data_IF_780264052646
#
_entry.id   IF_780264052646
#
_cell.length_a   1.000
_cell.length_b   1.000
_cell.length_c   1.000
_cell.angle_alpha   90.00
_cell.angle_beta   90.00
_cell.angle_gamma   90.00
#
_symmetry.space_group_name_H-M   'P 1'
#
loop_
_entity.id
_entity.type
_entity.pdbx_description
1 polymer ?
#
# COMPACT_ATOMS: atom_id res chain seq x y z
N UNK A 1 1.03 8.09 -22.81
CA UNK A 1 3.25 8.03 -22.42
C UNK A 1 3.48 6.73 -22.54
N UNK A 2 4.05 5.88 -23.70
CA UNK A 2 4.16 4.87 -24.17
C UNK A 2 5.47 4.11 -22.99
N UNK A 3 5.23 3.28 -22.11
CA UNK A 3 6.37 2.67 -21.48
C UNK A 3 6.28 0.60 -21.63
N UNK A 4 7.20 0.81 -22.68
CA UNK A 4 6.63 -0.90 -22.58
C UNK A 4 7.93 -1.10 -21.49
N UNK A 5 7.15 -2.38 -20.69
CA UNK A 5 7.87 -3.14 -19.55
C UNK A 5 8.89 -4.14 -20.06
N UNK A 6 10.15 -4.01 -20.11
CA UNK A 6 11.03 -5.13 -20.16
C UNK A 6 11.49 -5.77 -19.16
N UNK A 7 11.51 -7.09 -19.16
CA UNK A 7 12.37 -7.94 -18.53
C UNK A 7 11.78 -8.28 -17.27
N UNK A 8 10.68 -9.24 -17.21
CA UNK A 8 10.04 -9.92 -15.41
C UNK A 8 11.47 -11.25 -15.93
N UNK A 9 12.41 -11.13 -14.94
CA UNK A 9 13.52 -12.31 -14.77
C UNK A 9 12.78 -12.62 -13.23
N UNK A 10 12.27 -14.01 -13.62
CA UNK A 10 11.71 -14.74 -11.96
C UNK A 10 12.85 -15.92 -12.10
N UNK A 11 13.28 -15.80 -10.91
CA UNK A 11 14.19 -16.85 -10.45
C UNK A 11 14.12 -18.53 -9.78
N UNK A 12 13.17 -19.51 -10.33
CA UNK A 12 12.91 -20.36 -9.59
C UNK A 12 14.33 -21.49 -9.63
N UNK A 13 14.36 -22.25 -8.62
CA UNK A 13 15.10 -22.97 -7.91
C UNK A 13 14.37 -24.28 -7.98
N UNK A 14 14.66 -25.53 -8.45
CA UNK A 14 14.18 -26.81 -8.46
C UNK A 14 14.77 -27.19 -7.95
N UNK A 15 15.01 -27.79 -6.89
CA UNK A 15 15.09 -29.36 -6.53
C UNK A 15 15.16 -30.55 -6.50
N UNK A 16 15.88 -31.54 -7.23
CA UNK A 16 16.10 -32.65 -7.58
C UNK A 16 16.13 -33.34 -6.29
N UNK A 17 15.57 -34.32 -5.97
CA UNK A 17 16.18 -35.39 -5.10
C UNK A 17 16.12 -36.55 -5.49
N UNK A 18 17.77 -37.13 -6.00
CA UNK A 18 17.75 -38.42 -6.47
C UNK A 18 18.30 -39.10 -5.12
N UNK A 19 17.16 -39.92 -4.40
CA UNK A 19 17.45 -40.81 -3.42
C UNK A 19 18.30 -41.82 -4.31
N UNK A 20 19.24 -42.01 -4.14
CA UNK A 20 20.24 -43.33 -3.77
C UNK A 20 20.12 -43.51 -2.30
N UNK A 21 20.19 -44.53 -2.17
CA UNK A 21 20.40 -45.49 -1.01
C UNK A 21 21.89 -44.91 0.03
N UNK A 22 22.34 -44.00 0.27
CA UNK A 22 23.69 -43.78 1.17
C UNK A 22 23.09 -42.45 2.21
N UNK A 23 23.23 -43.46 3.40
CA UNK A 23 23.11 -42.35 4.69
C UNK A 23 24.06 -41.07 4.94
N UNK A 24 24.85 -40.70 4.21
CA UNK A 24 25.55 -39.57 4.16
C UNK A 24 26.02 -38.41 3.18
N UNK A 25 25.58 -38.97 2.11
CA UNK A 25 25.64 -37.56 0.98
C UNK A 25 24.27 -37.10 0.35
N UNK A 26 23.78 -36.10 0.67
CA UNK A 26 22.72 -35.75 0.06
C UNK A 26 23.27 -34.36 -1.08
N UNK A 27 24.02 -34.65 -2.08
CA UNK A 27 24.21 -34.01 -2.97
C UNK A 27 22.92 -32.85 -3.88
N UNK A 28 23.01 -31.61 -2.81
CA UNK A 28 22.21 -30.61 -3.10
C UNK A 28 22.20 -29.89 -4.75
N UNK A 29 21.70 -30.65 -6.15
CA UNK A 29 22.67 -29.98 -7.34
C UNK A 29 21.36 -28.78 -7.08
N UNK A 30 21.67 -27.45 -7.22
CA UNK A 30 20.92 -26.16 -7.67
C UNK A 30 21.08 -25.93 -9.06
N UNK A 31 20.02 -26.04 -10.00
CA UNK A 31 19.82 -26.36 -10.93
C UNK A 31 19.25 -24.43 -11.03
N UNK A 32 20.00 -23.21 -11.62
CA UNK A 32 19.05 -21.52 -11.73
C UNK A 32 18.70 -22.25 -13.13
N UNK A 33 17.55 -21.96 -13.51
CA UNK A 33 17.07 -21.96 -14.89
C UNK A 33 16.37 -20.18 -14.38
N UNK A 34 16.85 -19.34 -15.52
CA UNK A 34 16.91 -18.05 -15.23
C UNK A 34 15.75 -18.19 -16.25
N UNK A 35 14.29 -18.38 -16.61
CA UNK A 35 13.76 -17.96 -17.78
C UNK A 35 13.55 -16.74 -17.82
N UNK A 36 13.74 -15.98 -18.89
CA UNK A 36 13.70 -14.92 -18.95
C UNK A 36 12.01 -15.24 -19.93
N UNK A 37 11.17 -14.22 -19.56
CA UNK A 37 9.80 -14.66 -20.20
C UNK A 37 9.69 -12.87 -20.54
N UNK A 38 10.18 -12.24 -21.41
CA UNK A 38 9.52 -10.97 -21.69
C UNK A 38 8.11 -10.38 -22.19
N UNK A 39 7.67 -10.30 -21.17
CA UNK A 39 6.44 -9.45 -20.93
C UNK A 39 6.42 -8.45 -21.82
N UNK A 40 6.53 -8.22 -23.09
CA UNK A 40 5.98 -6.83 -23.91
C UNK A 40 4.35 -6.62 -23.79
N UNK A 41 4.32 -5.86 -23.03
CA UNK A 41 2.51 -5.64 -22.84
C UNK A 41 3.04 -3.48 -22.70
N UNK A 42 2.40 -3.25 -24.25
CA UNK A 42 2.16 -1.88 -24.40
C UNK A 42 0.74 -1.53 -23.98
N UNK A 43 0.99 -0.35 -23.35
CA UNK A 43 -0.41 0.45 -22.40
C UNK A 43 -0.32 1.52 -23.41
N UNK A 44 -1.41 2.03 -23.81
CA UNK A 44 -1.82 3.29 -24.15
C UNK A 44 -3.02 3.47 -23.64
N UNK A 45 -3.27 4.85 -23.03
CA UNK A 45 -4.19 5.38 -22.53
C UNK A 45 -4.37 6.62 -23.24
N UNK A 46 -5.72 7.02 -23.06
CA UNK A 46 -6.40 8.24 -23.94
C UNK A 46 -7.42 8.51 -22.80
N UNK A 47 -7.66 9.95 -22.69
CA UNK A 47 -8.38 10.45 -21.46
C UNK A 47 -9.18 11.61 -21.81
N UNK A 48 -10.42 12.11 -21.67
CA UNK A 48 -11.14 13.45 -21.57
C UNK A 48 -11.96 13.85 -20.49
N UNK A 49 -11.65 15.15 -19.81
CA UNK A 49 -12.45 15.40 -18.62
C UNK A 49 -12.65 17.13 -18.77
N UNK A 50 -13.70 17.32 -18.40
CA UNK A 50 -14.36 18.93 -18.42
C UNK A 50 -15.13 19.13 -16.63
N UNK A 51 -14.35 20.44 -16.86
CA UNK A 51 -15.27 21.12 -15.65
C UNK A 51 -15.77 22.15 -15.74
N UNK A 52 -16.91 21.75 -15.51
CA UNK A 52 -18.58 22.70 -15.99
C UNK A 52 -18.94 23.40 -14.83
N UNK A 53 -18.80 24.76 -14.83
CA UNK A 53 -19.76 25.78 -14.18
C UNK A 53 -21.06 26.08 -14.18
N UNK A 54 -21.98 24.75 -13.90
CA UNK A 54 -23.33 24.91 -14.23
C UNK A 54 -24.35 26.34 -13.55
N UNK A 55 -23.63 26.78 -12.18
CA UNK A 55 -23.98 27.85 -11.43
C UNK A 55 -23.09 28.20 -10.51
N UNK A 56 -23.44 29.71 -10.02
CA UNK A 56 -22.90 30.29 -9.21
C UNK A 56 -22.53 29.11 -8.13
N UNK A 57 -23.28 28.20 -7.70
CA UNK A 57 -22.98 27.44 -6.55
C UNK A 57 -22.89 26.33 -6.95
N UNK A 58 -22.85 25.94 -7.84
CA UNK A 58 -22.73 23.93 -8.75
C UNK A 58 -21.62 24.13 -9.29
N UNK A 59 -20.63 23.03 -9.23
CA UNK A 59 -19.57 22.69 -10.29
C UNK A 59 -19.92 21.74 -10.26
N UNK A 60 -19.73 20.91 -11.97
CA UNK A 60 -19.80 19.90 -12.36
C UNK A 60 -18.26 19.15 -12.46
N UNK A 61 -17.75 17.92 -12.92
CA UNK A 61 -16.39 17.72 -13.38
C UNK A 61 -17.10 16.21 -13.90
N UNK A 62 -16.44 16.03 -15.34
CA UNK A 62 -17.03 14.72 -15.63
C UNK A 62 -15.71 14.47 -17.12
N UNK A 63 -15.52 13.17 -16.67
CA UNK A 63 -14.19 12.90 -17.48
C UNK A 63 -14.45 11.19 -17.57
N UNK A 64 -13.46 10.75 -18.80
CA UNK A 64 -13.42 8.97 -18.88
C UNK A 64 -12.30 9.02 -19.55
N UNK A 65 -11.61 7.93 -19.34
CA UNK A 65 -10.25 7.33 -19.68
C UNK A 65 -10.24 6.13 -20.06
N UNK A 66 -9.78 5.89 -21.73
CA UNK A 66 -9.94 4.59 -22.43
C UNK A 66 -8.42 4.07 -22.50
N UNK A 67 -8.23 3.05 -21.99
CA UNK A 67 -7.21 2.22 -21.99
C UNK A 67 -7.15 0.89 -23.01
N UNK A 68 -5.77 0.69 -23.36
CA UNK A 68 -5.88 -0.40 -24.01
C UNK A 68 -4.36 -1.22 -23.75
N UNK A 69 -4.36 -2.12 -23.61
CA UNK A 69 -3.49 -3.10 -22.45
C UNK A 69 -2.93 -4.48 -23.53
N UNK A 70 -1.32 -4.55 -23.77
CA UNK A 70 -0.89 -5.27 -25.05
C UNK A 70 -0.67 -6.81 -24.14
N UNK A 71 -1.70 -7.71 -24.37
CA UNK A 71 -1.53 -9.03 -23.92
C UNK A 71 -0.54 -10.58 -25.13
N UNK A 72 -0.10 -11.36 -24.78
CA UNK A 72 0.20 -12.19 -25.62
C UNK A 72 -0.09 -11.98 -26.83
N UNK A 73 -1.71 -12.53 -26.93
CA UNK A 73 -2.68 -13.04 -28.27
C UNK A 73 -3.41 -11.79 -28.96
N UNK A 74 -3.66 -10.50 -27.78
CA UNK A 74 -4.69 -9.56 -27.95
C UNK A 74 -4.39 -8.29 -27.05
N UNK A 75 -5.41 -7.93 -27.00
CA UNK A 75 -5.52 -6.44 -26.15
C UNK A 75 -6.87 -6.47 -25.25
N UNK A 76 -6.92 -6.16 -23.96
CA UNK A 76 -7.64 -5.85 -23.25
C UNK A 76 -7.93 -4.31 -23.37
N UNK A 77 -9.14 -4.10 -22.95
CA UNK A 77 -9.54 -2.85 -22.71
C UNK A 77 -10.38 -2.22 -21.77
N UNK A 78 -10.30 -1.11 -21.24
CA UNK A 78 -10.66 -0.53 -19.77
C UNK A 78 -11.47 0.72 -20.22
N UNK A 79 -12.76 0.82 -19.99
CA UNK A 79 -13.07 2.45 -19.69
C UNK A 79 -13.35 2.88 -18.24
N UNK A 80 -12.85 3.96 -18.14
CA UNK A 80 -12.96 4.47 -16.56
C UNK A 80 -13.76 5.75 -16.37
N UNK A 81 -15.07 5.67 -16.44
CA UNK A 81 -15.93 6.80 -16.36
C UNK A 81 -15.16 7.24 -14.74
N UNK A 82 -15.73 9.06 -14.82
CA UNK A 82 -15.53 10.02 -13.30
C UNK A 82 -16.00 10.79 -13.32
N UNK A 83 -16.78 10.90 -12.09
CA UNK A 83 -17.89 12.53 -11.96
C UNK A 83 -17.74 12.92 -10.47
N UNK A 84 -17.40 13.95 -10.43
CA UNK A 84 -17.59 14.62 -9.45
C UNK A 84 -18.43 16.22 -9.26
N UNK A 85 -19.07 16.31 -8.53
CA UNK A 85 -19.95 17.28 -8.20
C UNK A 85 -19.53 18.15 -6.73
N UNK A 86 -19.55 19.32 -6.61
CA UNK A 86 -19.78 20.28 -5.70
C UNK A 86 -20.57 21.86 -5.65
N UNK A 87 -21.44 21.78 -4.62
CA UNK A 87 -22.48 22.61 -4.13
C UNK A 87 -21.71 23.55 -3.22
N UNK A 88 -21.59 24.81 -3.12
CA UNK A 88 -20.97 25.87 -2.73
C UNK A 88 -22.35 26.08 -1.88
N UNK A 89 -22.51 25.42 -0.53
CA UNK A 89 -22.79 25.71 0.63
C UNK A 89 -23.38 27.32 1.32
N UNK A 90 -22.02 28.07 1.31
CA UNK A 90 -21.75 29.15 1.36
C UNK A 90 -20.41 29.85 1.26
N UNK A 91 -20.32 31.08 1.69
CA UNK A 91 -18.61 31.26 1.33
C UNK A 91 -17.66 30.50 1.62
N UNK A 92 -17.57 29.68 2.67
CA UNK A 92 -16.40 29.13 3.48
C UNK A 92 -16.67 27.77 3.20
N UNK A 93 -17.65 27.31 3.19
CA UNK A 93 -18.67 25.98 2.99
C UNK A 93 -18.88 25.03 1.96
N UNK A 94 -18.25 24.07 1.08
CA UNK A 94 -18.83 23.29 0.47
C UNK A 94 -18.84 21.36 0.59
N UNK A 95 -19.75 21.05 -0.38
CA UNK A 95 -20.17 19.66 0.16
C UNK A 95 -19.53 19.12 -0.82
N UNK A 96 -19.06 17.90 -1.54
CA UNK A 96 -18.60 17.60 -3.17
C UNK A 96 -18.76 16.14 -2.62
N UNK A 97 -19.37 15.75 -3.93
CA UNK A 97 -19.50 13.98 -4.12
C UNK A 97 -18.66 13.49 -5.45
N UNK A 98 -18.35 12.17 -5.83
CA UNK A 98 -17.96 11.55 -6.75
C UNK A 98 -17.89 10.49 -6.49
N UNK A 99 -17.73 9.98 -7.74
CA UNK A 99 -17.97 8.97 -8.88
C UNK A 99 -16.76 8.68 -9.65
N UNK A 100 -15.99 7.36 -9.24
CA UNK A 100 -14.72 7.34 -10.15
C UNK A 100 -14.53 5.40 -9.96
N UNK A 101 -14.26 5.04 -11.62
CA UNK A 101 -14.08 3.80 -11.60
C UNK A 101 -12.70 4.07 -12.15
N UNK A 102 -11.37 2.76 -11.62
CA UNK A 102 -10.47 2.69 -12.01
C UNK A 102 -9.82 1.14 -12.45
N UNK A 103 -9.26 0.97 -13.71
CA UNK A 103 -8.44 -0.55 -13.90
C UNK A 103 -7.09 -0.80 -13.65
N UNK A 104 -6.59 -1.50 -13.34
CA UNK A 104 -4.88 -1.51 -13.25
C UNK A 104 -4.49 -3.06 -13.83
N UNK A 105 -3.89 -2.70 -14.85
CA UNK A 105 -2.97 -3.87 -15.53
C UNK A 105 -2.12 -4.49 -15.06
N UNK A 106 -1.44 -3.78 -14.30
CA UNK A 106 -0.09 -4.98 -13.21
C UNK A 106 -0.58 -4.82 -11.91
N UNK A 107 -0.22 -6.09 -11.38
CA UNK A 107 -0.32 -7.12 -10.16
C UNK A 107 0.69 -6.48 -9.55
N UNK A 108 0.33 -6.01 -7.68
CA UNK A 108 1.41 -6.33 -7.48
C UNK A 108 1.18 -7.74 -6.16
N UNK A 109 1.38 -8.87 -6.82
CA UNK A 109 1.26 -10.32 -6.09
C UNK A 109 2.10 -10.22 -4.26
N UNK A 110 1.75 -10.54 -3.55
CA UNK A 110 2.42 -10.72 -2.28
C UNK A 110 2.22 -12.24 -1.76
N UNK A 111 2.91 -12.91 -1.01
CA UNK A 111 3.09 -14.27 -0.61
C UNK A 111 2.04 -13.96 0.63
N UNK A 112 0.86 -14.80 0.82
CA UNK A 112 -0.22 -14.70 2.03
C UNK A 112 0.09 -15.60 3.05
N UNK A 113 1.02 -16.59 3.33
CA UNK A 113 2.25 -17.55 3.87
C UNK A 113 2.90 -16.99 4.66
N UNK A 114 3.90 -16.04 3.97
CA UNK A 114 5.16 -15.46 4.32
C UNK A 114 5.06 -14.28 4.35
N UNK A 115 5.23 -13.54 5.52
CA UNK A 115 5.46 -12.49 6.01
C UNK A 115 6.76 -11.74 5.19
N UNK A 116 7.27 -12.13 4.28
CA UNK A 116 8.27 -11.56 3.94
C UNK A 116 7.94 -10.78 2.76
N UNK A 117 8.47 -9.22 3.31
CA UNK A 117 8.56 -8.29 2.13
C UNK A 117 8.62 -8.44 0.53
N UNK A 118 8.62 -9.41 0.30
CA UNK A 118 8.83 -9.56 -1.33
C UNK A 118 7.54 -9.30 -2.07
N UNK A 119 7.37 -8.60 -3.38
CA UNK A 119 6.34 -8.30 -3.75
C UNK A 119 6.91 -8.55 -5.29
N UNK A 120 5.96 -9.46 -6.35
CA UNK A 120 6.12 -9.68 -7.42
C UNK A 120 5.22 -9.18 -8.50
N UNK A 121 5.73 -8.25 -9.29
CA UNK A 121 4.92 -7.42 -10.01
C UNK A 121 4.60 -8.13 -11.93
N UNK A 122 3.21 -8.81 -12.25
CA UNK A 122 2.83 -9.11 -13.19
C UNK A 122 1.81 -8.49 -13.90
N UNK A 123 1.86 -8.57 -15.00
CA UNK A 123 0.88 -8.32 -16.23
C UNK A 123 -0.17 -8.60 -15.94
N UNK A 124 -1.11 -8.01 -16.52
CA UNK A 124 -2.53 -9.06 -16.87
C UNK A 124 -2.36 -9.79 -18.16
N UNK A 125 -3.40 -10.73 -18.24
CA UNK A 125 -2.65 -11.32 -19.73
C UNK A 125 -4.13 -12.10 -20.37
N UNK A 126 -4.01 -13.05 -21.14
CA UNK A 126 -5.13 -13.32 -21.72
C UNK A 126 -6.35 -14.00 -20.74
N UNK A 127 -5.65 -14.65 -19.59
CA UNK A 127 -6.08 -15.42 -18.78
C UNK A 127 -6.19 -14.64 -17.46
N UNK A 128 -5.59 -13.74 -16.95
CA UNK A 128 -5.28 -12.60 -15.74
C UNK A 128 -5.83 -11.10 -16.16
N UNK A 129 -7.52 -10.75 -15.85
CA UNK A 129 -8.13 -9.85 -15.99
C UNK A 129 -7.29 -8.72 -14.63
N UNK A 130 -7.90 -7.45 -15.77
CA UNK A 130 -7.34 -6.27 -15.15
C UNK A 130 -8.22 -6.35 -13.67
N UNK A 131 -7.41 -5.75 -12.42
CA UNK A 131 -7.72 -5.34 -11.25
C UNK A 131 -8.95 -4.07 -11.68
N UNK A 132 -10.08 -4.22 -10.99
CA UNK A 132 -11.46 -2.97 -11.00
C UNK A 132 -11.67 -2.85 -10.52
N UNK A 133 -11.63 -1.56 -9.82
CA UNK A 133 -12.48 -0.44 -8.72
C UNK A 133 -13.40 0.34 -9.31
N UNK A 134 -14.40 0.13 -7.98
CA UNK A 134 -15.62 1.65 -8.13
C UNK A 134 -15.66 2.08 -6.75
N UNK A 135 -15.59 3.24 -7.05
CA UNK A 135 -15.36 4.10 -5.68
C UNK A 135 -16.65 5.59 -5.66
N UNK A 136 -17.28 5.42 -4.68
CA UNK A 136 -18.16 6.33 -4.40
C UNK A 136 -17.89 7.52 -3.06
N UNK A 137 -17.56 8.36 -3.09
CA UNK A 137 -17.00 9.18 -1.85
C UNK A 137 -17.74 10.36 -1.69
N UNK A 138 -17.85 11.13 -0.52
CA UNK A 138 -18.47 12.14 -0.55
C UNK A 138 -17.83 12.83 1.07
N UNK A 139 -18.27 14.64 1.07
CA UNK A 139 -17.66 14.68 2.16
C UNK A 139 -17.97 16.30 2.06
N UNK A 140 -17.85 16.99 3.06
CA UNK A 140 -18.39 18.37 3.93
C UNK A 140 -16.56 19.06 3.71
N UNK A 141 -16.17 20.43 3.37
CA UNK A 141 -15.34 21.06 3.50
C UNK A 141 -15.50 22.37 3.38
N UNK A 142 -14.80 22.73 4.93
CA UNK A 142 -15.06 24.45 5.55
C UNK A 142 -14.00 24.61 6.67
N UNK A 143 -14.50 26.64 6.02
CA UNK A 143 -13.19 27.23 6.90
C UNK A 143 -13.63 27.52 8.28
N UNK A 144 -13.81 27.35 9.34
CA UNK A 144 -14.04 27.90 10.29
C UNK A 144 -13.49 28.93 10.84
N UNK A 145 -14.12 30.13 11.97
CA UNK A 145 -13.05 30.66 12.46
C UNK A 145 -11.72 30.64 12.80
N UNK A 146 -11.04 31.88 13.48
CA UNK A 146 -9.52 31.64 14.00
C UNK A 146 -8.44 30.69 12.79
N UNK A 147 -8.98 30.87 11.60
CA UNK A 147 -7.91 29.64 10.14
C UNK A 147 -8.07 28.50 10.77
N UNK A 148 -9.64 28.13 10.60
CA UNK A 148 -9.53 26.15 11.43
C UNK A 148 -9.69 25.93 9.84
N UNK A 149 -9.17 24.67 9.47
CA UNK A 149 -9.94 24.30 7.94
C UNK A 149 -10.30 22.37 8.67
N UNK A 150 -11.98 22.56 8.42
CA UNK A 150 -12.53 21.11 8.52
C UNK A 150 -12.91 20.27 7.17
N UNK A 151 -12.57 18.91 7.03
CA UNK A 151 -12.70 18.21 6.03
C UNK A 151 -13.32 16.78 6.77
N UNK A 152 -13.90 16.61 6.49
CA UNK A 152 -15.33 15.50 6.55
C UNK A 152 -15.39 14.33 5.38
N UNK A 153 -15.15 13.35 5.57
CA UNK A 153 -15.14 12.70 4.19
C UNK A 153 -15.38 11.60 4.36
N UNK A 154 -16.42 10.54 3.48
CA UNK A 154 -16.50 9.21 3.76
C UNK A 154 -16.88 8.26 2.23
N UNK A 155 -15.79 7.39 2.32
CA UNK A 155 -16.04 6.42 1.11
C UNK A 155 -16.65 5.39 1.11
N UNK A 156 -17.10 4.68 -0.32
CA UNK A 156 -17.26 2.99 -0.13
C UNK A 156 -16.44 2.54 -1.56
N UNK A 157 -15.73 1.59 -1.69
CA UNK A 157 -14.87 0.93 -2.65
C UNK A 157 -15.56 -0.18 -2.73
N UNK A 158 -15.65 -0.45 -3.61
CA UNK A 158 -15.35 -1.90 -4.23
C UNK A 158 -14.09 -2.15 -5.13
N UNK A 159 -13.78 -3.97 -5.29
CA UNK A 159 -12.79 -3.91 -5.96
C UNK A 159 -13.38 -5.71 -6.92
N UNK A 160 -12.74 -5.92 -7.88
CA UNK A 160 -12.92 -6.86 -8.80
C UNK A 160 -11.51 -7.43 -8.91
N UNK A 161 -11.80 -8.70 -9.36
CA UNK A 161 -10.41 -9.20 -10.01
C UNK A 161 -9.51 -9.17 -8.88
N UNK A 162 -9.05 -8.84 -7.94
CA UNK A 162 -7.82 -9.28 -7.06
C UNK A 162 -7.39 -10.47 -7.08
N UNK A 163 -6.04 -10.73 -6.86
CA UNK A 163 -5.53 -11.66 -7.98
C UNK A 163 -4.36 -12.21 -5.93
N UNK A 164 -4.55 -13.03 -5.85
CA UNK A 164 -4.12 -13.95 -4.74
C UNK A 164 -2.93 -15.32 -5.02
N UNK A 165 -2.05 -15.53 -4.45
CA UNK A 165 -1.17 -16.91 -4.63
C UNK A 165 -2.09 -17.85 -4.03
N UNK A 166 -2.25 -19.05 -4.40
CA UNK A 166 -2.88 -20.18 -3.83
C UNK A 166 -1.85 -20.94 -3.12
N UNK A 167 -1.31 -21.62 -1.87
CA UNK A 167 -0.42 -22.06 -1.15
C UNK A 167 1.24 -22.13 -1.21
N UNK A 168 1.97 -22.93 -0.27
CA UNK A 168 3.36 -22.81 -0.07
C UNK A 168 4.47 -22.36 -1.13
N UNK A 169 3.47 -22.20 -2.64
CA UNK A 169 4.22 -21.99 -3.61
C UNK A 169 4.26 -20.82 -4.53
N UNK A 170 3.29 -19.91 -3.43
CA UNK A 170 3.91 -18.37 -3.68
C UNK A 170 5.72 -17.60 -3.46
N UNK A 171 6.48 -18.52 -2.50
CA UNK A 171 7.82 -18.31 -2.63
C UNK A 171 8.09 -18.57 -3.93
N UNK A 172 7.81 -19.44 -4.83
CA UNK A 172 8.49 -20.17 -5.87
C UNK A 172 7.96 -20.47 -7.21
N UNK A 173 6.71 -19.59 -7.52
CA UNK A 173 5.71 -20.22 -8.23
C UNK A 173 6.73 -21.01 -9.67
N UNK A 174 5.87 -22.00 -9.83
CA UNK A 174 6.29 -22.74 -11.12
C UNK A 174 6.43 -22.02 -12.22
N UNK A 175 7.41 -21.90 -13.36
CA UNK A 175 7.61 -20.49 -13.97
C UNK A 175 7.02 -20.97 -15.80
N UNK A 176 6.41 -22.04 -15.60
CA UNK A 176 5.36 -22.40 -16.93
C UNK A 176 4.02 -22.27 -16.37
N UNK A 177 3.34 -21.96 -15.35
CA UNK A 177 2.19 -22.56 -14.64
C UNK A 177 1.85 -21.04 -13.55
N UNK A 178 2.41 -20.06 -13.22
CA UNK A 178 2.12 -19.14 -12.35
C UNK A 178 0.43 -18.26 -12.79
N UNK A 179 0.37 -18.61 -13.77
CA UNK A 179 -1.47 -17.59 -13.90
C UNK A 179 -2.14 -19.05 -13.42
N UNK A 180 -2.06 -20.13 -13.70
CA UNK A 180 -3.13 -21.12 -12.86
C UNK A 180 -2.66 -20.95 -11.41
N UNK A 181 -1.89 -20.98 -10.73
CA UNK A 181 -1.72 -20.66 -9.83
C UNK A 181 -2.34 -19.32 -8.62
N UNK A 182 -2.69 -18.39 -9.39
CA UNK A 182 -3.20 -17.32 -9.32
C UNK A 182 -4.55 -17.51 -8.67
N UNK A 183 -5.40 -17.04 -7.51
CA UNK A 183 -7.09 -17.10 -7.52
C UNK A 183 -7.39 -15.33 -7.69
N UNK A 184 -8.95 -15.62 -8.26
CA UNK A 184 -9.04 -14.44 -8.37
C UNK A 184 -10.51 -13.95 -7.66
N UNK A 185 -10.41 -12.46 -6.42
CA UNK A 185 -11.54 -12.60 -5.64
C UNK A 185 -11.79 -11.10 -5.52
N UNK A 186 -12.53 -10.87 -4.56
CA UNK A 186 -13.37 -9.48 -4.71
C UNK A 186 -12.36 -8.94 -3.52
N UNK A 187 -12.99 -7.59 -3.74
CA UNK A 187 -12.25 -6.56 -2.00
C UNK A 187 -13.77 -5.53 -1.73
N UNK A 188 -13.54 -4.67 -0.98
CA UNK A 188 -14.07 -4.16 -0.66
C UNK A 188 -13.62 -2.90 0.42
N UNK A 189 -13.20 -1.87 0.46
CA UNK A 189 -12.73 -0.50 1.30
C UNK A 189 -13.87 0.10 1.72
N UNK A 190 -13.86 0.42 3.22
CA UNK A 190 -14.67 1.88 3.28
C UNK A 190 -14.08 2.23 4.23
N UNK A 191 -14.40 3.87 4.62
CA UNK A 191 -14.12 4.32 5.80
C UNK A 191 -14.62 5.96 5.86
N UNK A 192 -14.47 6.70 6.48
CA UNK A 192 -14.04 8.04 6.91
C UNK A 192 -12.99 8.88 7.62
N UNK A 193 -13.08 9.81 6.89
CA UNK A 193 -11.40 10.58 7.25
C UNK A 193 -11.92 12.47 7.80
N UNK A 194 -11.12 12.62 8.62
CA UNK A 194 -11.32 13.86 9.26
C UNK A 194 -10.18 14.53 8.43
N UNK A 195 -9.72 15.55 8.30
CA UNK A 195 -8.84 16.54 8.30
C UNK A 195 -9.38 17.94 9.26
N UNK A 196 -7.64 18.03 10.01
CA UNK A 196 -8.26 19.49 10.80
C UNK A 196 -7.02 20.14 10.73
N UNK A 197 -6.96 21.42 10.06
CA UNK A 197 -5.83 21.89 9.94
C UNK A 197 -6.17 24.09 10.66
N UNK A 198 -5.37 24.19 11.46
CA UNK A 198 -5.25 25.42 11.82
C UNK A 198 -3.58 25.73 11.47
N UNK A 199 -3.50 27.34 11.24
CA UNK A 199 -2.65 28.60 10.54
C UNK A 199 -2.67 29.36 11.28
N UNK A 200 -1.91 29.95 11.78
CA UNK A 200 -1.56 31.39 12.73
C UNK A 200 0.05 31.76 11.62
N UNK A 201 0.07 32.94 12.11
CA UNK A 201 1.43 33.51 11.28
C UNK A 201 2.96 32.64 11.24
N UNK A 202 3.03 32.01 12.37
CA UNK A 202 4.34 31.32 12.37
C UNK A 202 3.84 29.90 12.82
N UNK A 203 2.86 29.18 12.74
CA UNK A 203 2.49 28.04 13.64
C UNK A 203 1.31 27.50 12.28
N UNK A 204 1.68 26.43 11.73
CA UNK A 204 0.98 25.80 10.91
C UNK A 204 0.53 24.16 11.66
N UNK A 205 -0.38 23.71 11.65
CA UNK A 205 -0.90 22.36 12.37
C UNK A 205 -1.62 21.44 11.33
N UNK A 206 -2.04 20.60 11.55
CA UNK A 206 -2.85 19.50 10.65
C UNK A 206 -2.88 18.21 10.94
N UNK A 207 -4.14 17.92 11.18
CA UNK A 207 -4.11 16.02 11.92
C UNK A 207 -5.37 15.73 10.99
N UNK A 208 -4.54 14.52 10.47
CA UNK A 208 -5.53 13.09 9.58
C UNK A 208 -6.12 12.63 10.46
N UNK A 209 -7.01 12.09 10.52
CA UNK A 209 -7.87 11.52 10.79
C UNK A 209 -8.50 10.08 10.22
N UNK A 210 -7.99 8.53 9.73
CA UNK A 210 -8.55 7.70 9.39
C UNK A 210 -9.35 6.41 9.49
N UNK A 211 -10.30 6.12 9.88
CA UNK A 211 -11.20 5.21 10.21
C UNK A 211 -11.50 4.29 9.16
N UNK A 212 -11.13 2.75 8.75
CA UNK A 212 -11.35 2.35 7.38
C UNK A 212 -11.68 0.78 7.73
N UNK A 213 -12.15 0.38 6.62
CA UNK A 213 -12.38 -1.11 6.70
C UNK A 213 -11.86 -1.91 5.62
N UNK A 214 -10.81 -2.78 5.33
CA UNK A 214 -10.40 -3.23 4.10
C UNK A 214 -10.39 -4.78 4.15
N UNK A 215 -11.56 -4.82 3.17
CA UNK A 215 -11.81 -6.63 3.71
C UNK A 215 -11.77 -7.28 1.87
N UNK A 216 -11.00 -8.53 2.07
CA UNK A 216 -11.31 -9.25 0.74
C UNK A 216 -12.46 -10.91 0.80
N UNK A 217 -12.37 -11.08 -0.47
CA UNK A 217 -13.29 -12.43 0.40
C UNK A 217 -12.50 -13.14 -1.27
N UNK A 218 -11.92 -14.32 -0.98
CA UNK A 218 -11.33 -15.44 -2.26
C UNK A 218 -12.12 -16.94 -1.93
N UNK A 219 -12.96 -17.40 -2.84
CA UNK A 219 -13.76 -18.56 -1.96
C UNK A 219 -12.90 -19.91 -2.08
N UNK A 220 -12.11 -19.91 -2.95
CA UNK A 220 -10.95 -21.07 -2.64
C UNK A 220 -9.76 -20.70 -1.42
N UNK A 221 -9.99 -19.31 -0.65
CA UNK A 221 -8.95 -19.52 0.40
C UNK A 221 -9.85 -19.42 2.06
N UNK A 222 -10.70 -18.55 1.65
CA UNK A 222 -12.30 -18.55 3.16
C UNK A 222 -13.08 -18.03 1.99
N UNK A 223 -14.42 -18.97 2.72
CA UNK A 223 -15.66 -18.49 2.36
C UNK A 223 -16.70 -17.83 3.35
N UNK A 224 -15.89 -16.79 3.53
CA UNK A 224 -16.39 -15.55 4.25
C UNK A 224 -15.43 -14.00 4.01
N UNK A 225 -15.61 -12.68 4.13
CA UNK A 225 -15.05 -12.02 4.57
C UNK A 225 -13.84 -11.63 5.31
N UNK A 226 -12.49 -11.32 5.02
CA UNK A 226 -11.95 -11.51 5.77
C UNK A 226 -11.15 -10.17 5.93
N UNK A 227 -10.10 -9.80 6.77
CA UNK A 227 -9.64 -8.44 6.79
C UNK A 227 -8.64 -8.39 5.78
N UNK A 228 -7.73 -7.58 5.04
CA UNK A 228 -6.81 -7.41 4.20
C UNK A 228 -6.04 -7.19 5.13
N UNK A 229 -4.15 -7.13 4.88
CA UNK A 229 -2.97 -7.67 5.89
C UNK A 229 -2.82 -5.67 5.90
N UNK A 230 -3.14 -4.82 5.23
CA UNK A 230 -3.27 -3.60 5.78
C UNK A 230 -4.31 -3.01 6.45
N UNK A 231 -5.21 -3.84 7.00
CA UNK A 231 -6.31 -3.37 7.24
C UNK A 231 -5.95 -2.33 8.79
N UNK A 232 -5.29 -1.30 8.26
CA UNK A 232 -5.01 0.13 9.58
C UNK A 232 -6.58 0.43 9.87
N UNK A 233 -7.11 -0.13 11.01
CA UNK A 233 -8.41 0.73 11.25
C UNK A 233 -8.28 1.81 11.35
N UNK A 234 -7.73 2.22 12.54
CA UNK A 234 -7.24 3.88 12.71
C UNK A 234 -6.19 4.52 12.06
N UNK A 235 -5.96 5.66 11.60
CA UNK A 235 -4.54 6.06 11.39
C UNK A 235 -5.11 7.68 11.30
N UNK A 236 -3.60 7.86 12.09
CA UNK A 236 -3.66 9.50 12.76
C UNK A 236 -1.78 10.07 12.68
N UNK A 237 -2.18 10.94 11.54
CA UNK A 237 -0.82 11.79 11.56
C UNK A 237 -1.13 13.26 12.27
N UNK A 238 -0.16 13.20 12.94
CA UNK A 238 -0.21 15.08 12.99
C UNK A 238 1.20 15.94 12.54
N UNK A 239 0.96 16.81 11.88
CA UNK A 239 2.34 17.62 11.47
C UNK A 239 2.19 18.76 12.21
N UNK A 240 3.09 19.26 12.38
CA UNK A 240 3.33 20.21 12.67
C UNK A 240 4.43 21.13 12.61
N UNK A 241 4.68 22.72 12.16
CA UNK A 241 5.48 23.49 11.70
C UNK A 241 5.43 24.73 12.18
N UNK A 242 6.58 25.32 13.48
CA UNK A 242 6.71 26.15 13.94
C UNK A 242 8.04 27.56 13.48
N UNK A 243 7.84 28.66 13.07
CA UNK A 243 8.87 29.38 12.80
C UNK A 243 9.23 30.26 13.33
N UNK A 244 9.70 29.77 13.69
CA UNK A 244 10.77 31.02 15.38
C UNK A 244 11.15 32.49 15.00
N UNK A 245 11.56 32.28 13.72
CA UNK A 245 12.23 33.62 12.95
C UNK A 245 12.25 33.18 11.45
N UNK A 246 13.07 34.74 10.59
CA UNK A 246 12.93 33.98 8.83
C UNK A 246 14.05 33.59 8.89
N UNK A 247 14.82 32.95 9.81
CA UNK A 247 15.92 32.10 9.39
C UNK A 247 15.92 30.63 10.47
N UNK A 248 15.00 30.36 11.26
CA UNK A 248 14.99 29.14 12.00
C UNK A 248 13.21 28.79 12.27
N UNK A 249 13.30 27.35 11.46
CA UNK A 249 11.88 26.97 11.38
C UNK A 249 12.23 25.57 12.00
N UNK A 250 11.43 24.79 12.79
CA UNK A 250 11.06 23.27 13.33
C UNK A 250 9.94 22.90 12.63
N UNK A 251 9.92 21.74 12.56
CA UNK A 251 8.76 20.51 11.84
C UNK A 251 9.23 19.56 12.49
N UNK A 252 7.60 18.82 12.71
CA UNK A 252 7.30 17.83 13.00
C UNK A 252 6.51 16.73 12.42
N UNK A 253 6.38 15.40 12.47
CA UNK A 253 5.48 14.58 12.15
C UNK A 253 5.39 13.51 13.18
N UNK A 254 3.91 13.50 13.54
CA UNK A 254 4.12 12.09 14.27
C UNK A 254 2.81 11.28 13.46
N UNK A 255 3.14 9.84 13.19
CA UNK A 255 2.25 8.60 12.86
C UNK A 255 1.77 7.84 13.71
N UNK A 256 0.64 7.60 13.56
CA UNK A 256 0.07 6.19 14.31
C UNK A 256 -1.02 5.71 13.16
N UNK A 257 -0.66 4.18 13.13
CA UNK A 257 -1.88 3.22 12.76
C UNK A 257 -1.96 1.94 13.72
N UNK A 258 -2.99 1.52 13.91
CA UNK A 258 -3.39 -0.37 14.57
C UNK A 258 -2.57 -1.03 13.25
N UNK A 259 -2.14 -1.92 14.17
CA UNK A 259 -0.90 -3.07 12.98
C UNK A 259 -1.34 -3.56 11.90
N UNK A 260 -0.38 -3.74 11.33
CA UNK A 260 -0.80 -4.50 10.37
C UNK A 260 -1.53 -5.90 10.59
N UNK A 261 -2.02 -7.35 9.76
CA UNK A 261 -2.45 -8.30 10.31
C UNK A 261 -1.90 -9.42 9.15
N UNK A 262 -1.51 -10.34 10.27
CA UNK A 262 -0.54 -11.57 10.13
C UNK A 262 -1.61 -12.73 9.97
N UNK A 263 -1.21 -13.75 9.73
CA UNK A 263 -1.84 -15.40 9.39
C UNK A 263 -0.44 -16.29 10.95
N UNK A 264 -1.70 -16.29 11.65
CA UNK A 264 -0.74 -17.29 12.17
C UNK A 264 -1.18 -18.41 12.80
N UNK A 265 -0.60 -19.65 12.94
CA UNK A 265 -1.05 -20.91 13.54
C UNK A 265 -2.28 -20.66 15.09
N UNK A 266 -2.98 -21.30 14.88
CA UNK A 266 -4.28 -21.10 16.04
C UNK A 266 -3.90 -22.46 16.90
N UNK A 267 -3.50 -23.70 16.38
CA UNK A 267 -3.49 -24.81 17.36
C UNK A 267 -2.35 -25.64 16.40
N UNK A 268 -1.79 -26.52 17.39
CA UNK A 268 -1.17 -27.79 16.98
C UNK A 268 -1.78 -29.30 16.93
N UNK A 269 -2.15 -29.68 15.71
CA UNK A 269 -2.95 -31.37 15.89
C UNK A 269 -2.36 -32.39 15.05
N UNK A 270 -1.79 -33.25 15.64
CA UNK A 270 -0.96 -34.32 15.44
C UNK A 270 0.21 -34.11 15.16
N UNK A 271 0.65 -32.83 15.27
CA UNK A 271 2.41 -32.57 14.99
C UNK A 271 2.19 -31.36 13.76
N UNK A 272 1.14 -31.05 12.82
CA UNK A 272 0.73 -30.16 11.82
C UNK A 272 0.20 -28.86 12.63
N UNK A 273 0.33 -27.39 12.10
CA UNK A 273 -0.15 -26.60 11.99
C UNK A 273 -1.74 -25.99 11.52
N UNK A 274 -2.52 -25.77 12.64
CA UNK A 274 -4.13 -25.32 11.54
C UNK A 274 -3.72 -23.58 11.93
N UNK A 275 -4.71 -23.44 10.73
CA UNK A 275 -4.60 -21.80 10.89
C UNK A 275 -6.38 -21.67 10.66
N UNK A 276 -6.90 -20.36 11.19
CA UNK A 276 -8.48 -20.25 11.08
C UNK A 276 -9.02 -18.99 9.62
N UNK A 277 -9.24 -18.31 9.85
CA UNK A 277 -9.45 -17.57 8.73
C UNK A 277 -7.63 -16.43 8.61
N UNK A 278 -7.60 -15.98 7.24
CA UNK A 278 -6.55 -14.97 6.91
C UNK A 278 -6.41 -13.80 7.92
N UNK A 279 -5.00 -13.37 7.74
CA UNK A 279 -5.02 -12.32 8.20
C UNK A 279 -5.35 -12.25 9.59
N UNK A 280 -5.92 -13.62 10.82
CA UNK A 280 -6.33 -13.91 11.88
C UNK A 280 -5.54 -13.05 13.26
N UNK A 281 -4.43 -12.28 12.76
CA UNK A 281 -3.38 -11.96 13.87
C UNK A 281 -3.05 -10.29 13.42
N UNK A 282 -3.36 -9.86 14.68
CA UNK A 282 -2.68 -8.02 14.33
C UNK A 282 -1.57 -8.02 15.13
N UNK A 283 -0.63 -7.07 14.26
CA UNK A 283 0.69 -7.26 14.69
C UNK A 283 0.36 -5.82 15.82
N UNK A 284 2.09 -5.43 16.68
CA UNK A 284 1.91 -4.49 17.42
C UNK A 284 1.49 -3.18 16.61
N UNK A 285 0.84 -1.71 17.28
CA UNK A 285 0.59 -1.17 16.81
C UNK A 285 2.01 -0.31 16.04
N UNK A 286 2.21 0.55 15.24
CA UNK A 286 2.97 1.34 14.31
C UNK A 286 2.82 2.39 15.28
N UNK A 287 3.80 3.49 15.48
CA UNK A 287 3.83 4.48 15.63
C UNK A 287 5.29 5.27 15.62
N UNK A 288 5.53 6.66 14.95
CA UNK A 288 6.58 7.02 14.61
C UNK A 288 6.90 8.60 15.13
N UNK A 289 7.65 9.21 15.50
CA UNK A 289 8.01 10.50 15.69
C UNK A 289 9.70 11.14 14.78
N UNK A 290 9.06 11.49 14.00
CA UNK A 290 9.59 12.67 13.03
C UNK A 290 9.99 14.25 13.27
N UNK A 291 11.37 14.32 13.86
CA UNK A 291 11.43 15.97 13.97
C UNK A 291 12.45 16.59 13.48
N UNK A 292 12.51 17.91 13.05
CA UNK A 292 13.67 18.26 12.02
C UNK A 292 13.26 20.07 12.31
N UNK A 293 14.66 20.54 11.86
CA UNK A 293 15.39 21.96 11.86
C UNK A 293 16.05 22.48 10.83
N UNK A 294 15.53 23.49 10.22
CA UNK A 294 16.09 24.60 8.95
C UNK A 294 16.28 25.52 9.79
N UNK A 295 17.60 26.01 9.27
CA UNK A 295 18.77 27.18 9.40
C UNK A 295 19.13 27.60 8.28
N UNK A 296 18.47 28.90 8.12
CA UNK A 296 18.12 29.80 6.27
C UNK A 296 19.00 30.93 6.62
N UNK A 297 20.01 30.71 5.89
CA UNK A 297 21.07 31.76 5.84
C UNK A 297 21.20 32.69 4.23
N UNK A 298 21.48 33.86 3.95
CA UNK A 298 21.36 34.58 3.04
C UNK A 298 22.65 34.55 2.72
N UNK A 299 23.75 34.42 1.54
CA UNK A 299 24.64 34.86 1.53
C UNK A 299 24.81 35.80 1.04
N UNK A 300 26.19 36.73 1.20
CA UNK A 300 26.60 37.65 0.63
C UNK A 300 26.41 38.40 -0.80
N UNK A 301 26.17 37.06 -1.90
CA UNK A 301 25.87 37.10 -3.24
C UNK A 301 24.29 36.81 -3.25
N UNK A 302 23.39 36.97 -2.39
CA UNK A 302 22.50 37.17 -2.28
C UNK A 302 21.40 35.39 -2.79
N UNK A 303 22.53 34.40 -2.72
CA UNK A 303 21.62 33.09 -2.13
C UNK A 303 21.29 32.94 -0.97
N UNK A 304 20.64 31.84 -1.16
CA UNK A 304 19.89 31.64 0.11
C UNK A 304 20.37 30.02 0.31
N UNK A 305 21.12 29.94 1.35
CA UNK A 305 21.44 28.31 1.99
C UNK A 305 20.88 28.22 3.47
N UNK A 306 20.24 26.72 2.92
CA UNK A 306 19.50 26.78 4.24
C UNK A 306 20.01 24.95 4.77
N UNK A 307 20.36 24.40 5.78
CA UNK A 307 21.12 23.53 6.64
C UNK A 307 19.76 22.87 7.32
N UNK A 308 19.57 21.77 6.81
CA UNK A 308 18.45 21.00 7.69
C UNK A 308 19.04 19.69 8.52
N UNK A 309 18.75 20.06 9.56
CA UNK A 309 18.95 18.52 11.05
C UNK A 309 18.21 17.97 10.87
N UNK A 310 17.62 16.74 11.09
CA UNK A 310 16.46 15.85 11.25
C UNK A 310 16.61 14.94 11.71
N UNK A 311 15.52 13.99 12.38
CA UNK A 311 15.90 12.68 13.01
C UNK A 311 14.89 11.89 12.98
N UNK A 312 14.75 10.98 12.10
CA UNK A 312 13.74 9.62 11.87
C UNK A 312 13.51 9.23 12.99
N UNK A 313 12.18 8.63 13.60
CA UNK A 313 12.12 7.78 14.71
C UNK A 313 12.57 8.11 15.79
N UNK A 314 12.19 9.77 16.31
CA UNK A 314 12.87 10.29 17.39
C UNK A 314 13.00 9.44 19.04
N UNK A 315 12.14 8.93 19.35
CA UNK A 315 12.20 8.08 20.20
C UNK A 315 12.67 6.55 19.99
N UNK A 316 12.93 5.94 18.45
CA UNK A 316 13.95 4.57 18.43
C UNK A 316 12.97 3.80 18.72
N UNK A 317 11.24 3.85 18.21
CA UNK A 317 10.37 2.67 18.38
C UNK A 317 10.90 1.70 17.45
N UNK A 318 11.28 0.50 17.73
CA UNK A 318 11.13 -0.74 16.75
C UNK A 318 9.66 -1.22 16.32
N UNK A 319 9.57 -0.39 15.30
CA UNK A 319 7.93 -0.78 14.80
C UNK A 319 8.12 -1.91 14.11
N UNK A 320 7.37 -3.15 13.88
CA UNK A 320 7.32 -4.35 13.43
C UNK A 320 7.17 -4.02 11.87
N UNK A 321 7.96 -4.54 11.17
CA UNK A 321 7.68 -4.66 9.53
C UNK A 321 7.43 -5.98 9.13
N UNK A 322 7.47 -7.22 9.86
CA UNK A 322 6.84 -8.41 9.12
C UNK A 322 7.21 -9.68 10.69
N UNK A 323 6.32 -10.24 10.43
CA UNK A 323 6.37 -11.40 11.72
C UNK A 323 6.90 -13.21 11.04
N UNK A 324 7.40 -13.92 12.34
CA UNK A 324 7.55 -15.15 11.47
C UNK A 324 6.96 -15.90 12.74
N UNK A 325 6.89 -16.93 11.92
CA UNK A 325 6.39 -18.20 13.36
C UNK A 325 7.46 -19.06 12.68
N UNK A 326 8.32 -19.23 14.11
CA UNK A 326 9.40 -20.18 14.61
C UNK A 326 9.15 -21.57 14.70
N UNK A 327 9.12 -22.53 14.42
CA UNK A 327 8.69 -24.19 14.84
C UNK A 327 9.48 -24.38 15.38
N UNK A 328 9.20 -25.62 16.90
CA UNK A 328 10.21 -26.60 17.21
C UNK A 328 9.60 -27.60 17.02
N UNK A 329 10.39 -28.81 16.45
CA UNK A 329 10.52 -29.63 15.76
C UNK A 329 10.72 -30.78 16.27
N UNK A 330 10.18 -32.06 16.59
CA UNK A 330 10.94 -33.12 16.98
C UNK A 330 10.11 -34.49 16.58
N UNK A 331 10.89 -35.22 16.14
CA UNK A 331 10.60 -36.59 15.80
C UNK A 331 9.43 -36.47 14.13
N UNK A 332 9.93 -35.60 13.34
CA UNK A 332 9.40 -34.99 12.87
C UNK A 332 7.67 -34.11 12.58
N UNK A 333 7.54 -33.75 13.72
CA UNK A 333 6.23 -33.16 14.37
C UNK A 333 6.54 -31.97 14.90
N UNK A 334 5.44 -30.80 14.80
CA UNK A 334 5.84 -29.86 15.24
C UNK A 334 5.18 -29.65 16.77
N UNK A 335 6.07 -29.92 17.33
CA UNK A 335 5.58 -29.37 18.70
C UNK A 335 5.59 -28.40 19.73
N UNK A 336 5.86 -27.23 19.12
CA UNK A 336 5.39 -25.74 19.25
C UNK A 336 5.78 -24.85 18.39
N UNK A 337 5.01 -23.31 18.42
CA UNK A 337 5.31 -22.56 17.43
C UNK A 337 5.60 -21.07 18.68
N UNK A 338 6.75 -20.33 18.01
CA UNK A 338 6.89 -19.04 18.62
C UNK A 338 6.49 -18.08 17.76
N UNK A 339 6.27 -17.07 18.13
CA UNK A 339 5.45 -15.57 17.11
C UNK A 339 6.53 -15.02 17.05
N UNK A 340 7.64 -14.02 16.03
CA UNK A 340 8.57 -13.37 16.57
C UNK A 340 7.84 -12.14 15.18
N UNK A 341 8.25 -10.86 15.77
CA UNK A 341 7.98 -9.84 14.71
C UNK A 341 9.31 -9.00 15.00
N UNK A 342 10.38 -8.73 13.21
CA UNK A 342 10.89 -8.31 13.83
C UNK A 342 10.92 -6.58 12.68
N UNK A 343 11.48 -5.72 13.51
CA UNK A 343 11.57 -4.49 13.53
C UNK A 343 13.18 -3.70 13.10
N UNK A 344 12.84 -2.70 12.16
CA UNK A 344 14.11 -2.63 11.35
C UNK A 344 14.79 -0.89 11.17
N UNK A 345 14.14 -0.21 12.21
CA UNK A 345 14.55 1.67 11.60
C UNK A 345 14.26 1.49 12.77
N UNK A 346 15.66 1.35 13.23
CA UNK A 346 15.88 2.55 14.76
C UNK A 346 16.02 4.01 14.53
N UNK A 347 16.60 5.01 15.29
CA UNK A 347 16.72 6.27 15.46
C UNK A 347 18.28 6.70 14.04
N UNK A 348 17.42 7.44 13.15
CA UNK A 348 18.34 7.63 12.21
C UNK A 348 17.66 9.39 12.25
N UNK A 349 19.69 9.58 12.74
CA UNK A 349 20.16 11.31 12.48
C UNK A 349 20.20 11.69 10.92
N UNK A 350 20.06 13.09 10.38
CA UNK A 350 19.72 13.08 8.88
C UNK A 350 20.20 14.32 8.80
N UNK A 351 20.91 14.96 7.89
CA UNK A 351 21.71 16.29 7.40
C UNK A 351 22.03 16.70 6.18
N UNK A 352 21.19 17.67 5.84
CA UNK A 352 20.77 18.21 4.41
C UNK A 352 22.00 19.53 4.16
N UNK A 353 22.24 20.04 3.11
CA UNK A 353 22.39 20.91 2.83
C UNK A 353 21.84 21.86 1.55
N UNK A 354 21.21 22.74 1.18
CA UNK A 354 20.68 23.13 -0.38
C UNK A 354 21.16 24.76 -0.33
N UNK A 355 21.69 24.88 -1.41
CA UNK A 355 21.85 26.28 -1.90
C UNK A 355 20.97 26.52 -2.95
N UNK A 356 20.45 27.91 -3.10
CA UNK A 356 19.53 28.08 -3.98
C UNK A 356 20.51 29.59 -4.65
N UNK A 357 20.42 29.49 -5.72
CA UNK A 357 20.93 30.63 -6.59
C UNK A 357 20.01 31.48 -7.00
#
# INVERSE_FOLDING_TARGET
MFRPYKDVSVVSTRRRVDTEESYYNTTYVQERDSVKTPYDSPELSVYAEDEIALTGWLKANLGARYTMFGTETGLRHSVEPRAAVRFQLGPKTSLKMSYTEMSQFIHNLQANYIDIPMSIWLPSTDRIAPMRSRQIAGGIYTELPHNIRLNVEGYWKTMENLHEYCGINAIYPEMGAWEEELLSGRGRSYGAEVELGWRSRNTDISVYYTLSWTERFFDQIWHDWYPARNDNRHKLTVNATHRFNGKFDMYMQWNYHTGDRTTIPTQIIDGHLYYSNPYNHKLPDYHRLDIGFNFRKTTRRGNESIWNLSIYNAYCRMNPLFAMVSTTIREDKVEDYKFVTLGVLPIIPTFSYTLKF
#
